data_IF_422492935346
#
_entry.id   IF_422492935346
#
_cell.length_a   1.000
_cell.length_b   1.000
_cell.length_c   1.000
_cell.angle_alpha   90.00
_cell.angle_beta   90.00
_cell.angle_gamma   90.00
#
_symmetry.space_group_name_H-M   'P 1'
#
loop_
_entity.id
_entity.type
_entity.pdbx_description
1 polymer ?
#
# COMPACT_ATOMS: atom_id res chain seq x y z
N UNK A 1 -20.61 70.87 -111.57
CA UNK A 1 -19.67 70.73 -112.14
C UNK A 1 -18.59 69.13 -111.66
N UNK A 2 -18.04 68.45 -112.60
CA UNK A 2 -17.29 66.92 -112.42
C UNK A 2 -16.04 66.81 -111.32
N UNK A 3 -15.66 65.71 -110.99
CA UNK A 3 -14.66 65.22 -110.62
C UNK A 3 -14.10 65.14 -109.43
N UNK A 4 -14.28 63.51 -108.80
CA UNK A 4 -13.85 63.00 -108.87
C UNK A 4 -11.76 62.54 -108.93
N UNK A 5 -11.04 62.19 -108.05
CA UNK A 5 -9.83 61.17 -107.99
C UNK A 5 -9.84 60.68 -106.21
N UNK A 6 -10.02 60.01 -106.06
CA UNK A 6 -9.28 58.24 -105.99
C UNK A 6 -8.27 58.83 -105.39
N UNK A 7 -6.88 58.30 -104.51
CA UNK A 7 -7.58 56.79 -103.73
C UNK A 7 -5.93 56.86 -102.98
N UNK A 8 -5.87 56.56 -101.72
CA UNK A 8 -4.93 55.14 -101.59
C UNK A 8 -5.24 55.29 -99.63
N UNK A 9 -5.32 54.05 -99.55
CA UNK A 9 -4.96 53.15 -98.25
C UNK A 9 -3.49 53.77 -97.41
N UNK A 10 -3.64 53.43 -96.18
CA UNK A 10 -2.52 52.79 -95.17
C UNK A 10 -2.86 52.46 -93.89
N UNK A 11 -3.16 50.69 -93.47
CA UNK A 11 -3.76 50.82 -92.78
C UNK A 11 -2.27 50.52 -91.27
N UNK A 12 -2.68 51.08 -89.99
CA UNK A 12 -1.47 50.70 -89.12
C UNK A 12 -2.46 49.73 -87.64
N UNK A 13 -2.83 49.47 -87.27
CA UNK A 13 -3.27 48.59 -86.11
C UNK A 13 -1.64 47.87 -85.53
N UNK A 14 -1.55 48.91 -84.61
CA UNK A 14 -0.33 48.78 -83.39
C UNK A 14 -1.51 48.11 -82.03
N UNK A 15 -0.94 46.63 -81.58
CA UNK A 15 -1.60 45.77 -80.64
C UNK A 15 -0.09 46.16 -79.96
N UNK A 16 0.14 46.19 -78.81
CA UNK A 16 1.04 46.06 -77.71
C UNK A 16 -0.17 45.96 -75.93
N UNK A 17 -0.29 44.30 -75.65
CA UNK A 17 -0.05 43.86 -74.93
C UNK A 17 0.48 42.72 -74.56
N UNK A 18 1.47 42.83 -73.32
CA UNK A 18 2.03 41.72 -73.59
C UNK A 18 2.81 41.57 -72.15
N UNK A 19 1.92 41.33 -71.20
CA UNK A 19 2.40 41.11 -69.80
C UNK A 19 2.40 39.57 -69.79
N UNK A 20 3.36 38.51 -69.61
CA UNK A 20 2.90 37.25 -69.80
C UNK A 20 2.40 36.78 -68.32
N UNK A 21 0.93 36.85 -68.89
CA UNK A 21 0.25 35.93 -67.35
C UNK A 21 0.73 34.64 -67.32
N UNK A 22 1.69 34.18 -66.45
CA UNK A 22 1.99 32.77 -66.22
C UNK A 22 0.97 31.97 -65.65
N UNK A 23 0.23 30.99 -66.91
CA UNK A 23 -0.85 30.70 -66.14
C UNK A 23 -0.24 28.90 -65.76
N UNK A 24 0.09 29.04 -64.18
CA UNK A 24 0.05 28.31 -63.09
C UNK A 24 -1.29 27.23 -63.17
N UNK A 25 -1.19 26.23 -63.96
CA UNK A 25 -2.46 25.62 -63.76
C UNK A 25 -1.84 24.30 -62.54
N UNK A 26 -2.97 24.45 -61.74
CA UNK A 26 -2.42 23.21 -60.35
C UNK A 26 -2.56 22.03 -60.86
N UNK A 27 -1.52 21.22 -60.15
CA UNK A 27 -1.55 19.47 -60.97
C UNK A 27 -3.02 18.68 -59.97
N UNK A 28 -3.40 17.63 -60.68
CA UNK A 28 -4.14 16.87 -60.50
C UNK A 28 -4.24 16.59 -58.76
N UNK A 29 -2.83 16.22 -58.12
CA UNK A 29 -2.82 16.32 -56.67
C UNK A 29 -3.01 17.50 -55.80
N UNK A 30 -2.19 19.01 -56.31
CA UNK A 30 -2.54 19.57 -55.50
C UNK A 30 -3.91 19.78 -55.34
N UNK A 31 -4.86 20.32 -56.78
CA UNK A 31 -6.23 20.28 -56.51
C UNK A 31 -6.76 19.32 -56.14
N UNK A 32 -6.40 18.03 -55.88
CA UNK A 32 -6.68 16.93 -54.86
C UNK A 32 -6.69 17.08 -53.18
N UNK A 33 -6.13 17.58 -53.33
CA UNK A 33 -5.49 17.73 -51.59
C UNK A 33 -6.57 19.35 -51.60
N UNK A 34 -6.05 20.20 -52.18
CA UNK A 34 -6.73 21.31 -52.10
C UNK A 34 -8.63 20.77 -51.84
N UNK A 35 -9.17 20.20 -52.67
CA UNK A 35 -10.48 20.19 -52.62
C UNK A 35 -11.02 18.91 -51.11
N UNK A 36 -9.88 18.40 -50.66
CA UNK A 36 -10.17 17.42 -49.64
C UNK A 36 -10.64 18.95 -48.55
N UNK A 37 -9.51 19.69 -48.55
CA UNK A 37 -9.77 21.06 -47.67
C UNK A 37 -11.05 21.70 -47.55
N UNK A 38 -11.23 22.28 -48.86
CA UNK A 38 -12.76 22.73 -49.49
C UNK A 38 -14.08 22.00 -48.58
N UNK A 39 -13.70 20.30 -48.59
CA UNK A 39 -15.16 19.78 -48.69
C UNK A 39 -15.12 19.30 -47.13
N UNK A 40 -14.04 19.60 -46.04
CA UNK A 40 -13.93 19.36 -44.79
C UNK A 40 -15.02 19.86 -44.21
N UNK A 41 -15.66 19.10 -43.65
CA UNK A 41 -17.03 19.23 -43.09
C UNK A 41 -17.34 20.24 -41.87
N UNK A 42 -16.38 19.58 -40.61
CA UNK A 42 -16.28 20.48 -39.31
C UNK A 42 -14.11 21.42 -39.48
N UNK A 43 -14.90 22.24 -38.21
CA UNK A 43 -13.48 23.00 -38.33
C UNK A 43 -12.33 22.38 -38.19
N UNK A 44 -12.29 21.16 -37.53
CA UNK A 44 -10.85 20.37 -37.18
C UNK A 44 -10.60 19.79 -38.15
N UNK A 45 -11.18 19.35 -38.71
CA UNK A 45 -11.12 18.26 -39.96
C UNK A 45 -10.42 19.22 -41.29
N UNK A 46 -10.89 20.73 -41.62
CA UNK A 46 -10.42 22.05 -42.21
C UNK A 46 -9.27 22.14 -41.45
N UNK A 47 -9.01 22.56 -40.36
CA UNK A 47 -7.72 22.70 -39.94
C UNK A 47 -6.62 21.82 -40.57
N UNK A 48 -6.87 20.43 -40.37
CA UNK A 48 -6.08 19.35 -40.63
C UNK A 48 -5.46 19.28 -42.00
N UNK A 49 -6.75 19.24 -43.17
CA UNK A 49 -6.75 19.19 -44.22
C UNK A 49 -6.10 20.65 -44.75
N UNK A 50 -6.03 21.58 -44.35
CA UNK A 50 -5.62 22.85 -44.99
C UNK A 50 -4.00 22.77 -43.95
N UNK A 51 -3.04 22.23 -43.11
CA UNK A 51 -2.28 22.09 -42.67
C UNK A 51 -1.45 20.72 -43.58
N UNK A 52 -2.20 19.53 -43.83
CA UNK A 52 -1.09 18.71 -44.86
C UNK A 52 -1.42 18.75 -46.24
N UNK A 53 -2.26 20.24 -46.94
CA UNK A 53 -2.19 20.77 -48.14
C UNK A 53 -0.75 21.36 -47.64
N UNK A 54 -0.70 22.10 -46.77
CA UNK A 54 -0.18 23.45 -46.88
C UNK A 54 1.45 22.58 -46.87
N UNK A 55 1.86 21.79 -46.17
CA UNK A 55 2.59 20.74 -46.08
C UNK A 55 3.47 19.55 -47.30
N UNK A 56 2.09 19.18 -48.06
CA UNK A 56 2.67 18.80 -49.24
C UNK A 56 2.25 19.76 -50.72
N UNK A 57 1.99 20.81 -50.61
CA UNK A 57 2.50 21.62 -51.65
C UNK A 57 2.49 23.09 -51.28
N UNK A 58 3.32 23.63 -50.19
CA UNK A 58 4.22 25.08 -49.14
C UNK A 58 4.12 26.44 -50.68
N UNK A 59 3.98 25.92 -51.61
CA UNK A 59 3.97 26.83 -53.13
C UNK A 59 2.85 26.65 -54.29
N UNK A 60 1.92 25.88 -53.29
CA UNK A 60 0.61 25.02 -54.74
C UNK A 60 -0.23 26.31 -55.14
N UNK A 61 -1.09 25.95 -55.81
CA UNK A 61 -1.26 26.88 -56.22
C UNK A 61 -2.67 27.72 -55.53
N UNK A 62 -3.23 27.02 -54.50
CA UNK A 62 -4.09 27.42 -53.49
C UNK A 62 -3.47 27.69 -52.14
N UNK A 63 -2.30 27.66 -51.97
CA UNK A 63 -1.62 27.70 -50.81
C UNK A 63 -1.55 29.39 -50.11
N UNK A 64 -1.96 30.49 -50.64
CA UNK A 64 -2.10 31.77 -50.42
C UNK A 64 -3.30 31.74 -49.94
N UNK A 65 -4.73 31.05 -50.32
CA UNK A 65 -5.81 30.52 -50.04
C UNK A 65 -6.15 30.00 -48.65
N UNK A 66 -4.94 29.03 -48.46
CA UNK A 66 -5.53 28.07 -47.46
C UNK A 66 -4.82 28.81 -46.59
N UNK A 67 -3.25 29.43 -46.29
CA UNK A 67 -2.83 29.88 -45.04
C UNK A 67 -3.69 31.26 -44.73
N UNK A 68 -4.53 31.99 -45.51
CA UNK A 68 -5.22 33.15 -45.24
C UNK A 68 -6.53 32.18 -44.49
N UNK A 69 -7.39 31.11 -45.09
CA UNK A 69 -8.00 30.57 -44.18
C UNK A 69 -7.61 30.34 -43.08
N UNK A 70 -6.57 29.42 -43.06
CA UNK A 70 -6.04 28.78 -41.55
C UNK A 70 -5.88 30.19 -40.50
N UNK A 71 -5.07 31.03 -40.79
CA UNK A 71 -5.12 32.32 -40.28
C UNK A 71 -6.29 33.15 -39.61
N UNK A 72 -7.31 32.96 -40.34
CA UNK A 72 -8.54 33.42 -39.95
C UNK A 72 -9.57 32.36 -39.04
N UNK A 73 -8.96 31.10 -38.76
CA UNK A 73 -9.52 30.01 -38.03
C UNK A 73 -8.46 29.66 -36.78
N UNK A 74 -7.60 30.74 -36.64
CA UNK A 74 -6.62 30.43 -35.65
C UNK A 74 -6.89 30.37 -34.47
N UNK A 75 -7.47 31.55 -33.85
CA UNK A 75 -7.86 32.02 -32.66
C UNK A 75 -8.98 31.13 -32.29
N UNK A 76 -10.07 31.11 -33.02
CA UNK A 76 -11.43 29.87 -32.42
C UNK A 76 -10.56 28.52 -32.15
N UNK A 77 -9.75 28.23 -32.63
CA UNK A 77 -8.93 27.04 -32.83
C UNK A 77 -7.58 27.04 -31.69
N UNK A 78 -7.18 27.46 -31.48
CA UNK A 78 -6.56 27.97 -30.07
C UNK A 78 -7.38 28.03 -28.77
N UNK A 79 -8.46 28.63 -28.92
CA UNK A 79 -9.50 28.90 -27.65
C UNK A 79 -9.98 27.51 -27.53
N UNK A 80 -10.50 26.58 -28.21
CA UNK A 80 -10.81 25.35 -28.08
C UNK A 80 -10.17 24.32 -27.51
N UNK A 81 -8.91 24.63 -27.05
CA UNK A 81 -8.22 23.56 -27.43
C UNK A 81 -6.82 24.25 -26.11
N UNK A 82 -6.66 25.10 -25.72
CA UNK A 82 -5.69 25.89 -24.79
C UNK A 82 -5.53 25.62 -23.24
N UNK A 83 -6.85 24.41 -23.20
CA UNK A 83 -7.12 24.26 -21.59
C UNK A 83 -6.72 22.85 -21.46
N UNK A 84 -5.85 21.95 -22.45
CA UNK A 84 -5.26 20.62 -22.20
C UNK A 84 -4.40 20.91 -22.95
N UNK A 85 -3.73 19.28 -22.36
CA UNK A 85 -2.21 19.16 -22.81
C UNK A 85 -2.02 18.25 -24.53
N UNK A 86 -3.06 17.38 -24.85
CA UNK A 86 -3.48 17.09 -26.10
C UNK A 86 -4.63 18.27 -26.81
N UNK A 87 -5.02 19.15 -26.38
CA UNK A 87 -5.71 20.33 -27.25
C UNK A 87 -4.34 21.58 -28.21
N UNK A 88 -3.40 21.56 -26.73
CA UNK A 88 -2.11 22.00 -27.34
C UNK A 88 -1.00 21.50 -28.14
N UNK A 89 -1.01 20.08 -27.73
CA UNK A 89 -0.36 19.52 -29.24
C UNK A 89 -0.84 18.91 -30.51
N UNK A 90 -2.39 19.14 -30.25
CA UNK A 90 -2.90 19.21 -31.54
C UNK A 90 -2.86 21.03 -32.29
N UNK A 91 -3.21 21.63 -31.19
CA UNK A 91 -2.35 22.82 -31.99
C UNK A 91 -1.17 23.15 -32.68
N UNK A 92 -0.20 22.93 -31.88
CA UNK A 92 0.96 23.04 -32.49
C UNK A 92 1.31 21.95 -33.79
N UNK A 93 0.75 20.99 -33.73
CA UNK A 93 0.97 20.13 -34.67
C UNK A 93 0.26 20.90 -36.26
N UNK A 94 -0.61 21.53 -36.20
CA UNK A 94 -1.55 22.75 -37.09
C UNK A 94 -0.94 23.63 -37.43
N UNK A 95 -0.33 24.63 -36.40
CA UNK A 95 0.15 25.64 -36.22
C UNK A 95 1.14 25.69 -35.79
N UNK A 96 2.89 25.54 -35.79
CA UNK A 96 4.05 25.27 -35.68
C UNK A 96 4.51 26.62 -35.42
N UNK A 97 4.14 27.48 -36.50
CA UNK A 97 4.59 28.94 -36.67
C UNK A 97 3.47 29.92 -36.48
N UNK A 98 2.32 29.20 -35.52
CA UNK A 98 1.03 30.44 -35.74
C UNK A 98 1.28 31.37 -34.42
N UNK A 99 0.35 32.38 -34.39
CA UNK A 99 0.24 33.59 -33.34
C UNK A 99 0.53 33.02 -32.09
N UNK A 100 0.15 31.80 -31.53
CA UNK A 100 -0.23 31.09 -30.56
C UNK A 100 0.85 30.15 -30.18
N UNK A 101 1.96 29.86 -31.00
CA UNK A 101 2.84 28.83 -31.07
C UNK A 101 3.49 29.30 -29.79
N UNK A 102 4.07 29.90 -29.33
CA UNK A 102 4.91 29.90 -28.41
C UNK A 102 4.26 30.19 -26.82
N UNK A 103 3.20 30.73 -27.27
CA UNK A 103 2.47 30.45 -25.72
C UNK A 103 1.47 28.80 -25.37
N UNK A 104 1.10 28.59 -26.79
CA UNK A 104 0.80 27.00 -26.72
C UNK A 104 2.53 25.88 -26.01
N UNK A 105 3.28 25.93 -26.90
CA UNK A 105 4.28 25.30 -25.99
C UNK A 105 4.33 25.88 -24.29
N UNK A 106 4.63 27.45 -24.11
CA UNK A 106 4.87 27.26 -22.65
C UNK A 106 3.71 27.19 -22.15
N UNK A 107 2.67 26.85 -22.15
CA UNK A 107 1.46 26.63 -21.31
C UNK A 107 1.55 24.92 -21.50
N UNK A 108 1.89 24.07 -22.60
CA UNK A 108 2.15 22.70 -22.53
C UNK A 108 3.29 22.37 -21.19
N UNK A 109 4.12 23.12 -21.29
CA UNK A 109 5.28 22.50 -20.71
C UNK A 109 4.80 22.59 -19.23
N UNK A 110 4.16 23.91 -18.94
CA UNK A 110 3.48 24.01 -17.67
C UNK A 110 2.17 22.58 -17.02
N UNK A 111 1.53 22.68 -18.11
CA UNK A 111 0.89 21.11 -18.03
C UNK A 111 1.92 19.92 -17.18
N UNK A 112 2.67 19.80 -18.26
CA UNK A 112 3.71 18.59 -18.43
C UNK A 112 4.44 18.52 -16.47
N UNK A 113 4.52 19.94 -16.35
CA UNK A 113 5.47 19.59 -15.23
C UNK A 113 4.42 19.48 -14.01
N UNK A 114 3.49 19.99 -14.26
CA UNK A 114 1.97 19.63 -13.15
C UNK A 114 1.80 18.39 -12.75
N UNK A 115 2.00 17.96 -14.01
CA UNK A 115 1.85 16.48 -14.14
C UNK A 115 2.52 15.20 -13.71
N UNK A 116 3.82 15.74 -13.83
CA UNK A 116 4.94 15.19 -13.51
C UNK A 116 4.89 14.99 -11.77
N UNK A 117 4.87 16.72 -11.01
CA UNK A 117 5.30 16.55 -10.19
C UNK A 117 3.61 16.01 -9.35
N UNK A 118 2.38 16.05 -9.72
CA UNK A 118 1.59 15.17 -9.47
C UNK A 118 1.31 13.65 -8.96
N UNK A 119 2.51 13.15 -10.71
CA UNK A 119 2.87 11.57 -10.22
C UNK A 119 4.08 11.05 -9.09
N UNK A 120 4.96 12.32 -9.17
CA UNK A 120 6.04 11.99 -7.90
C UNK A 120 5.16 12.04 -6.98
N UNK A 121 4.11 13.38 -6.38
CA UNK A 121 3.63 13.22 -5.34
C UNK A 121 2.83 12.45 -4.76
N UNK A 122 2.07 11.56 -5.71
CA UNK A 122 1.31 10.27 -5.48
C UNK A 122 2.67 9.13 -5.03
N UNK A 123 3.41 8.86 -6.21
CA UNK A 123 4.76 7.64 -5.78
C UNK A 123 4.99 8.23 -4.43
N UNK A 124 5.17 9.49 -3.61
CA UNK A 124 5.77 9.73 -2.46
C UNK A 124 5.03 8.96 -0.99
N UNK A 125 3.59 9.44 -1.76
CA UNK A 125 2.71 9.51 -0.51
C UNK A 125 2.48 7.77 -0.61
N UNK A 126 2.48 7.36 -1.37
CA UNK A 126 2.73 5.46 -1.69
C UNK A 126 3.77 5.09 -0.91
N UNK A 127 4.44 5.83 -0.84
CA UNK A 127 5.51 5.34 -0.35
C UNK A 127 5.71 5.37 1.28
N UNK A 128 5.55 6.21 1.67
CA UNK A 128 5.41 6.81 2.78
C UNK A 128 4.06 5.83 3.57
N UNK A 129 3.05 5.87 2.83
CA UNK A 129 1.82 4.96 2.75
C UNK A 129 2.47 3.53 3.36
N UNK A 130 3.30 2.77 3.05
CA UNK A 130 3.96 0.99 2.49
C UNK A 130 4.84 1.31 3.66
N UNK A 131 5.90 1.75 3.87
CA UNK A 131 6.73 2.53 5.03
C UNK A 131 5.97 2.57 6.28
N UNK A 132 5.04 3.46 6.58
CA UNK A 132 4.23 3.46 8.02
C UNK A 132 3.33 1.86 8.47
N UNK A 133 2.79 1.11 7.10
CA UNK A 133 2.19 0.24 7.46
C UNK A 133 3.34 -1.07 7.80
N UNK A 134 4.26 -1.08 7.37
CA UNK A 134 5.47 -2.05 7.56
C UNK A 134 5.82 -1.58 8.79
N UNK A 135 6.08 -0.28 9.26
CA UNK A 135 5.79 0.32 10.86
C UNK A 135 5.64 0.14 11.80
N UNK A 136 4.13 0.48 11.29
CA UNK A 136 2.70 -0.17 12.20
C UNK A 136 2.87 -1.70 12.53
N UNK A 137 3.20 -2.86 11.60
CA UNK A 137 3.35 -4.34 11.53
C UNK A 137 4.43 -4.72 12.50
N UNK A 138 5.63 -3.47 12.45
CA UNK A 138 6.79 -4.09 13.32
C UNK A 138 6.64 -3.73 14.56
N UNK A 139 5.96 -2.21 14.69
CA UNK A 139 5.48 -2.08 16.05
C UNK A 139 4.65 -2.98 16.93
N UNK A 140 3.41 -3.87 16.09
CA UNK A 140 2.57 -4.62 16.51
C UNK A 140 3.06 -5.86 16.94
N UNK A 141 4.38 -6.11 16.32
CA UNK A 141 5.19 -7.29 16.44
C UNK A 141 5.75 -7.60 17.88
N UNK A 142 6.30 -6.50 17.83
CA UNK A 142 7.35 -6.28 19.44
C UNK A 142 6.02 -6.39 20.40
N UNK A 143 4.82 -5.97 20.06
CA UNK A 143 4.01 -5.94 21.15
C UNK A 143 3.61 -7.59 21.61
N UNK A 144 3.10 -8.51 21.20
CA UNK A 144 3.05 -9.82 21.47
C UNK A 144 3.86 -10.47 22.43
N UNK A 145 5.09 -10.41 21.55
CA UNK A 145 6.62 -10.92 22.26
C UNK A 145 6.85 -9.98 23.57
N UNK A 146 6.80 -8.62 23.62
CA UNK A 146 7.28 -7.89 24.69
C UNK A 146 6.51 -8.24 25.71
N UNK A 147 4.70 -8.50 25.94
CA UNK A 147 3.96 -8.55 26.65
C UNK A 147 3.81 -9.87 27.44
N UNK A 148 4.26 -11.15 26.24
CA UNK A 148 4.47 -12.36 26.80
C UNK A 148 5.50 -12.64 27.80
N UNK A 149 6.80 -11.98 27.26
CA UNK A 149 8.20 -12.19 28.34
C UNK A 149 7.97 -11.37 29.49
N UNK A 150 7.04 -10.20 29.42
CA UNK A 150 6.83 -9.31 30.72
C UNK A 150 6.21 -9.63 31.55
N UNK A 151 4.83 -10.68 30.86
CA UNK A 151 4.24 -11.34 31.85
C UNK A 151 4.48 -12.28 32.76
N UNK A 152 5.45 -13.45 31.87
CA UNK A 152 6.03 -13.95 32.30
C UNK A 152 7.52 -13.96 32.92
N UNK A 153 8.09 -13.16 32.68
CA UNK A 153 8.89 -12.66 33.39
C UNK A 153 8.87 -12.06 35.01
N UNK A 154 7.62 -11.68 34.99
CA UNK A 154 7.00 -10.87 36.55
C UNK A 154 6.15 -12.56 37.21
N UNK A 155 5.72 -13.03 36.78
CA UNK A 155 4.88 -13.96 36.99
C UNK A 155 6.08 -14.99 37.77
N UNK A 156 7.26 -15.57 36.88
CA UNK A 156 7.89 -16.21 37.38
C UNK A 156 8.95 -15.63 38.71
N UNK A 157 9.06 -14.15 39.22
CA UNK A 157 9.56 -13.90 40.03
C UNK A 157 8.84 -13.88 41.37
N UNK A 158 7.56 -14.03 40.99
CA UNK A 158 6.80 -13.65 42.64
C UNK A 158 7.27 -15.22 43.47
N UNK A 159 7.10 -14.78 44.64
CA UNK A 159 7.89 -15.70 45.88
C UNK A 159 6.90 -15.71 46.72
N UNK A 160 5.69 -14.71 47.32
CA UNK A 160 5.09 -14.97 47.59
C UNK A 160 3.29 -15.68 47.43
N UNK A 161 3.47 -17.05 46.95
CA UNK A 161 1.92 -17.99 46.26
C UNK A 161 1.31 -17.87 48.07
N UNK A 162 0.19 -18.16 47.33
CA UNK A 162 -0.64 -18.13 48.84
C UNK A 162 -1.40 -16.86 49.74
N UNK A 163 -0.56 -15.71 49.86
CA UNK A 163 -0.27 -14.77 49.95
C UNK A 163 -1.72 -13.83 50.02
N UNK A 164 -2.36 -12.77 50.92
CA UNK A 164 -3.19 -12.16 50.27
C UNK A 164 -2.48 -10.90 49.02
N UNK A 165 -3.47 -10.77 48.63
CA UNK A 165 -2.84 -9.72 47.41
C UNK A 165 -2.46 -8.63 47.71
N UNK A 166 -2.78 -7.88 48.75
CA UNK A 166 -1.85 -6.93 49.30
C UNK A 166 -0.65 -6.64 49.45
N UNK A 167 -0.20 -7.91 49.99
CA UNK A 167 0.98 -8.82 50.24
C UNK A 167 1.61 -8.65 49.27
N UNK A 168 1.32 -9.67 48.12
CA UNK A 168 1.99 -9.82 47.01
C UNK A 168 2.36 -8.38 46.29
N UNK A 169 1.42 -7.68 45.89
CA UNK A 169 1.83 -6.72 45.07
C UNK A 169 2.89 -5.89 45.80
N UNK A 170 2.92 -5.57 47.75
CA UNK A 170 3.78 -5.05 47.95
C UNK A 170 5.52 -5.82 47.91
N UNK A 171 5.17 -6.83 47.71
CA UNK A 171 6.49 -7.57 47.83
C UNK A 171 6.93 -8.04 46.11
N UNK A 172 6.08 -7.58 45.00
CA UNK A 172 6.23 -7.72 43.75
C UNK A 172 5.75 -6.35 42.87
N UNK A 173 6.11 -5.24 43.09
CA UNK A 173 5.09 -4.02 42.78
C UNK A 173 5.41 -4.37 41.13
N UNK A 174 6.04 -4.85 40.40
CA UNK A 174 6.01 -5.13 39.30
C UNK A 174 4.97 -5.98 38.56
N UNK A 175 4.30 -6.91 39.41
CA UNK A 175 2.85 -7.57 39.08
C UNK A 175 1.84 -6.18 38.60
N UNK A 176 1.79 -5.91 40.40
CA UNK A 176 1.03 -4.49 39.96
C UNK A 176 1.33 -3.45 39.09
N UNK A 177 2.40 -2.91 38.32
CA UNK A 177 2.35 -2.44 37.16
C UNK A 177 2.11 -2.61 35.94
N UNK A 178 1.87 -3.99 35.84
CA UNK A 178 1.65 -4.94 34.70
C UNK A 178 0.61 -5.44 34.82
N UNK A 179 -0.45 -5.59 35.68
CA UNK A 179 -1.83 -5.33 35.73
C UNK A 179 -2.48 -4.30 35.79
N UNK A 180 -2.15 -2.75 36.26
CA UNK A 180 -2.75 -1.85 36.38
C UNK A 180 -2.36 -1.21 35.32
N UNK A 181 -2.05 -1.35 34.12
CA UNK A 181 -1.28 -1.36 32.47
C UNK A 181 -2.71 -1.25 31.82
N UNK A 182 -3.22 -0.52 30.95
CA UNK A 182 -4.19 -0.62 30.15
C UNK A 182 -4.02 -2.28 28.94
N UNK A 183 -5.23 -3.10 28.89
CA UNK A 183 -6.33 -3.11 29.43
C UNK A 183 -6.17 -3.57 30.64
N UNK A 184 -7.04 -3.32 31.48
CA UNK A 184 -6.94 -3.32 32.74
C UNK A 184 -7.63 -4.89 33.03
N UNK A 185 -7.34 -5.78 34.09
CA UNK A 185 -8.16 -7.11 33.57
C UNK A 185 -9.29 -7.08 34.54
N UNK A 186 -10.34 -8.08 34.68
CA UNK A 186 -11.41 -7.76 35.07
C UNK A 186 -11.42 -8.98 36.12
N UNK A 187 -11.83 -9.01 37.22
CA UNK A 187 -11.59 -9.59 38.50
C UNK A 187 -13.36 -10.15 39.04
N UNK A 188 -12.94 -11.69 39.84
CA UNK A 188 -13.60 -11.97 40.34
C UNK A 188 -13.18 -12.45 41.52
N UNK A 189 -14.14 -13.60 42.39
CA UNK A 189 -13.82 -13.81 43.94
C UNK A 189 -12.96 -14.79 43.82
N UNK A 190 -12.47 -15.67 42.20
CA UNK A 190 -11.82 -17.02 42.15
C UNK A 190 -10.28 -16.62 41.27
N UNK A 191 -10.63 -14.98 40.46
CA UNK A 191 -9.64 -15.01 39.74
C UNK A 191 -9.56 -13.39 39.36
N UNK A 192 -8.70 -13.25 38.46
CA UNK A 192 -8.38 -12.05 38.31
C UNK A 192 -7.59 -12.46 36.42
N UNK A 193 -8.29 -11.91 35.44
CA UNK A 193 -8.26 -12.20 33.56
C UNK A 193 -8.30 -10.64 33.55
N UNK A 194 -6.89 -10.70 32.55
CA UNK A 194 -6.44 -9.58 31.46
C UNK A 194 -6.12 -10.08 30.28
N UNK A 195 -6.57 -9.52 29.37
CA UNK A 195 -7.01 -10.34 27.90
C UNK A 195 -6.03 -8.83 26.94
N UNK A 196 -4.97 -9.44 26.21
CA UNK A 196 -4.38 -8.95 25.48
C UNK A 196 -4.60 -9.53 23.73
N UNK A 197 -5.28 -8.39 23.46
CA UNK A 197 -5.20 -9.04 21.94
C UNK A 197 -4.42 -8.20 20.78
N UNK A 198 -3.79 -8.64 19.47
CA UNK A 198 -3.64 -8.21 18.52
C UNK A 198 -3.66 -8.84 17.37
N UNK A 199 -4.57 -7.89 16.29
CA UNK A 199 -4.60 -8.46 14.99
C UNK A 199 -3.31 -8.16 13.85
N UNK A 200 -3.19 -8.75 12.75
CA UNK A 200 -1.82 -8.70 12.30
C UNK A 200 -2.76 -9.36 11.00
N UNK A 201 -1.72 -9.16 9.49
CA UNK A 201 -1.99 -9.23 8.61
C UNK A 201 -1.03 -10.12 7.99
N UNK A 202 -0.83 -11.28 7.66
CA UNK A 202 0.18 -12.18 6.94
C UNK A 202 -0.18 -12.28 5.79
N UNK A 203 1.78 -11.70 4.82
CA UNK A 203 1.32 -12.15 3.27
C UNK A 203 1.68 -13.26 2.99
N UNK A 204 1.00 -13.65 1.60
CA UNK A 204 1.24 -15.18 1.67
C UNK A 204 2.19 -15.41 0.42
N UNK A 205 3.00 -16.36 -0.09
CA UNK A 205 3.45 -16.19 -1.21
C UNK A 205 2.68 -16.11 -2.74
N UNK A 206 1.45 -16.66 -2.60
CA UNK A 206 0.77 -16.07 -4.00
C UNK A 206 0.19 -14.64 -4.00
N UNK A 207 1.36 -13.71 -2.97
CA UNK A 207 0.51 -12.37 -2.84
C UNK A 207 -0.85 -12.02 -2.29
N UNK A 208 -1.54 -12.84 -1.88
CA UNK A 208 -2.56 -13.10 -0.99
C UNK A 208 -2.32 -11.95 0.77
N UNK A 209 -3.20 -11.56 0.96
CA UNK A 209 -3.30 -11.06 2.63
C UNK A 209 -4.14 -12.15 3.34
N UNK A 210 -3.70 -13.02 4.20
CA UNK A 210 -4.25 -13.78 5.58
C UNK A 210 -4.26 -12.70 6.50
N UNK A 211 -5.87 -12.33 7.08
CA UNK A 211 -6.08 -11.57 8.12
C UNK A 211 -5.50 -12.95 9.58
N UNK A 212 -5.16 -12.29 10.73
CA UNK A 212 -4.91 -13.05 11.87
C UNK A 212 -4.85 -12.17 13.02
N UNK A 213 -5.16 -13.31 14.31
CA UNK A 213 -5.06 -12.52 15.54
C UNK A 213 -4.87 -13.46 16.63
N UNK A 214 -3.95 -12.65 17.24
CA UNK A 214 -3.12 -13.69 18.23
C UNK A 214 -3.75 -13.18 19.98
N UNK A 215 -4.05 -14.03 20.71
CA UNK A 215 -4.71 -13.49 22.24
C UNK A 215 -3.51 -13.88 22.99
N UNK A 216 -3.54 -13.05 23.98
CA UNK A 216 -3.15 -13.35 25.01
C UNK A 216 -3.26 -13.08 26.41
N UNK A 217 -3.48 -14.33 26.93
CA UNK A 217 -5.03 -14.16 28.13
C UNK A 217 -3.79 -14.74 29.62
N UNK A 218 -3.57 -13.75 30.30
CA UNK A 218 -3.05 -13.61 31.63
C UNK A 218 -3.89 -14.18 32.85
N UNK A 219 -4.35 -15.36 33.73
CA UNK A 219 -5.08 -15.28 34.33
C UNK A 219 -4.45 -15.64 35.59
N UNK A 220 -4.67 -14.52 36.91
CA UNK A 220 -4.13 -14.62 38.23
C UNK A 220 -5.42 -15.80 38.80
N UNK A 221 -5.33 -17.01 39.39
CA UNK A 221 -6.34 -17.71 40.21
C UNK A 221 -5.88 -17.34 41.77
N UNK A 222 -6.99 -17.07 42.60
CA UNK A 222 -7.35 -16.45 43.52
C UNK A 222 -8.32 -17.47 44.50
N UNK A 223 -8.18 -17.92 45.71
CA UNK A 223 -9.14 -18.23 46.64
C UNK A 223 -8.43 -17.36 47.97
N UNK A 224 -10.07 -16.90 48.69
CA UNK A 224 -9.82 -15.97 49.55
C UNK A 224 -9.04 -14.64 49.54
N UNK A 225 -8.78 -14.17 48.80
CA UNK A 225 -7.80 -13.21 48.24
C UNK A 225 -7.09 -13.37 48.04
N UNK A 226 -6.20 -15.02 48.40
CA UNK A 226 -4.97 -15.32 48.51
C UNK A 226 -4.76 -15.82 46.58
N UNK A 227 -3.30 -15.33 46.18
CA UNK A 227 -3.19 -15.56 45.16
C UNK A 227 -2.05 -17.34 44.84
N UNK A 228 -2.95 -18.18 44.19
CA UNK A 228 -2.77 -19.42 43.97
C UNK A 228 -1.93 -19.85 43.19
N UNK A 229 -1.78 -19.15 41.91
CA UNK A 229 -1.34 -19.74 40.93
C UNK A 229 -1.38 -18.30 39.94
N UNK A 230 -0.56 -18.73 38.82
CA UNK A 230 -0.92 -17.96 37.42
C UNK A 230 -0.92 -18.59 35.79
N UNK A 231 -1.97 -18.25 35.00
CA UNK A 231 -1.70 -18.90 34.04
C UNK A 231 -1.97 -17.56 32.78
N UNK A 232 -1.02 -18.29 31.74
CA UNK A 232 -0.25 -17.73 30.38
C UNK A 232 -1.08 -18.15 29.20
N UNK A 233 -2.65 -17.71 28.83
CA UNK A 233 -2.60 -18.38 27.74
C UNK A 233 -2.37 -18.12 26.17
N UNK A 234 -2.40 -18.64 25.31
CA UNK A 234 -2.45 -18.22 23.82
C UNK A 234 -3.31 -18.82 23.17
N UNK A 235 -4.42 -18.53 23.24
CA UNK A 235 -5.63 -19.44 22.21
C UNK A 235 -5.54 -19.27 20.52
N UNK A 236 -5.98 -20.00 20.18
CA UNK A 236 -5.75 -20.35 18.84
C UNK A 236 -4.31 -20.84 18.10
N UNK A 237 -3.78 -21.77 18.93
CA UNK A 237 -2.41 -22.27 18.49
C UNK A 237 -1.81 -20.84 18.76
N UNK A 238 -1.64 -20.36 20.07
CA UNK A 238 -0.94 -18.89 19.72
C UNK A 238 0.75 -19.14 19.52
N UNK A 239 1.25 -20.12 20.52
CA UNK A 239 2.23 -20.73 19.68
C UNK A 239 3.02 -20.55 18.39
N UNK A 240 2.03 -20.99 17.52
CA UNK A 240 2.24 -21.37 15.73
C UNK A 240 2.11 -19.55 15.51
N UNK A 241 0.82 -18.63 16.19
CA UNK A 241 0.33 -17.58 15.55
C UNK A 241 1.75 -16.31 16.28
N UNK A 242 2.48 -16.60 17.18
CA UNK A 242 3.46 -16.16 17.72
C UNK A 242 4.71 -16.43 16.35
N UNK A 243 4.69 -17.75 16.34
CA UNK A 243 5.88 -17.87 15.11
C UNK A 243 5.59 -17.24 13.81
N UNK A 244 4.10 -16.94 13.40
CA UNK A 244 4.25 -16.63 11.84
C UNK A 244 4.28 -14.85 12.00
N UNK A 245 3.60 -14.52 13.40
CA UNK A 245 3.80 -12.98 13.63
C UNK A 245 5.75 -12.48 12.99
N UNK A 246 6.70 -13.08 13.87
CA UNK A 246 7.97 -12.68 14.34
C UNK A 246 8.37 -13.31 12.79
N UNK A 247 8.32 -14.84 12.48
CA UNK A 247 9.05 -15.13 11.07
C UNK A 247 8.32 -15.28 9.69
N UNK A 248 7.28 -14.64 9.71
CA UNK A 248 6.53 -14.14 8.38
C UNK A 248 6.07 -15.69 7.93
N UNK A 249 6.34 -16.40 8.42
CA UNK A 249 6.02 -18.00 7.70
C UNK A 249 4.42 -18.63 8.42
N UNK A 250 3.52 -19.15 7.14
CA UNK A 250 2.21 -19.25 7.98
C UNK A 250 2.80 -20.71 8.20
N UNK A 251 2.16 -20.94 9.22
CA UNK A 251 1.71 -22.43 9.87
C UNK A 251 0.37 -22.94 9.64
N UNK A 252 0.61 -24.19 8.76
CA UNK A 252 -0.81 -24.80 9.23
C UNK A 252 -0.59 -25.08 10.62
N UNK A 253 -1.75 -25.80 10.94
CA UNK A 253 -2.04 -26.28 12.39
C UNK A 253 -2.00 -27.80 11.98
N UNK A 254 -2.42 -28.02 11.32
CA UNK A 254 -2.68 -29.44 11.25
C UNK A 254 -1.64 -30.17 10.61
N UNK A 255 -0.50 -29.55 10.31
CA UNK A 255 0.53 -30.33 9.87
C UNK A 255 1.39 -30.25 10.87
N UNK A 256 1.62 -31.81 11.32
CA UNK A 256 2.07 -31.94 12.61
C UNK A 256 3.80 -31.06 12.98
N UNK A 257 4.40 -31.22 11.57
CA UNK A 257 5.96 -31.40 11.69
C UNK A 257 6.37 -29.35 11.44
N UNK A 258 5.10 -29.03 10.66
CA UNK A 258 5.23 -27.32 10.99
C UNK A 258 5.33 -26.94 12.05
N UNK A 259 3.81 -27.64 13.03
CA UNK A 259 3.43 -27.19 14.30
C UNK A 259 4.78 -27.69 15.03
N UNK A 260 4.94 -28.41 15.03
CA UNK A 260 6.17 -28.88 15.98
C UNK A 260 7.33 -27.97 16.22
N UNK A 261 7.53 -27.34 14.70
CA UNK A 261 8.63 -26.57 14.63
C UNK A 261 8.33 -25.04 15.22
N UNK A 262 7.03 -24.44 14.96
CA UNK A 262 6.58 -23.06 15.71
C UNK A 262 6.71 -23.64 16.98
N UNK A 263 6.16 -24.61 17.69
CA UNK A 263 6.47 -24.69 19.14
C UNK A 263 8.00 -24.89 19.77
N UNK A 264 8.72 -25.47 19.09
CA UNK A 264 10.45 -25.62 19.68
C UNK A 264 10.87 -24.16 19.42
N UNK A 265 10.32 -23.25 18.28
CA UNK A 265 10.83 -22.06 18.31
C UNK A 265 10.26 -21.39 19.41
N UNK A 266 9.02 -21.08 19.61
CA UNK A 266 8.53 -20.54 20.61
C UNK A 266 9.20 -20.61 22.24
N UNK A 267 9.35 -21.56 22.44
CA UNK A 267 9.45 -22.24 23.71
C UNK A 267 11.00 -21.92 23.79
N UNK A 268 12.26 -21.62 22.50
CA UNK A 268 13.37 -21.59 22.30
C UNK A 268 13.30 -19.91 22.91
N UNK A 269 12.28 -19.25 22.78
CA UNK A 269 12.59 -17.66 22.88
C UNK A 269 11.99 -17.38 24.52
N UNK A 270 11.25 -18.33 25.21
CA UNK A 270 11.35 -18.17 26.98
C UNK A 270 11.85 -19.08 27.68
N UNK A 271 12.70 -20.17 27.06
CA UNK A 271 13.64 -20.88 28.11
C UNK A 271 14.83 -19.78 28.51
N UNK A 272 15.30 -18.81 27.92
CA UNK A 272 16.19 -17.83 29.25
C UNK A 272 15.65 -17.67 30.12
N UNK A 273 14.06 -17.08 30.48
CA UNK A 273 13.54 -16.62 31.48
C UNK A 273 12.75 -18.11 32.18
N UNK A 274 12.75 -18.63 31.95
CA UNK A 274 12.73 -20.45 32.52
C UNK A 274 13.69 -20.65 33.28
N UNK A 275 14.87 -20.65 32.61
CA UNK A 275 16.30 -20.69 33.07
C UNK A 275 16.85 -20.07 34.43
N UNK A 276 16.25 -18.43 34.08
CA UNK A 276 16.85 -17.47 34.72
C UNK A 276 15.72 -17.55 36.61
N UNK A 277 14.36 -17.99 36.08
CA UNK A 277 13.68 -18.45 37.38
C UNK A 277 13.56 -19.39 38.20
N UNK A 278 13.90 -21.00 37.12
CA UNK A 278 14.16 -22.13 37.79
C UNK A 278 15.42 -22.43 38.17
N UNK A 279 16.56 -21.70 38.12
CA UNK A 279 17.84 -21.93 38.07
C UNK A 279 18.48 -23.12 37.15
N UNK A 280 20.00 -23.14 37.07
CA UNK A 280 20.81 -23.72 36.22
C UNK A 280 20.18 -25.56 36.36
N UNK A 281 19.39 -25.86 37.26
CA UNK A 281 19.11 -27.41 37.51
C UNK A 281 17.31 -27.44 38.07
N UNK A 282 16.70 -27.49 36.79
CA UNK A 282 15.45 -28.09 36.56
C UNK A 282 15.19 -29.25 36.43
N UNK A 283 14.53 -30.46 37.02
CA UNK A 283 14.21 -30.92 36.44
C UNK A 283 12.84 -31.60 36.08
N UNK A 284 12.81 -32.16 34.22
CA UNK A 284 11.40 -32.51 34.19
C UNK A 284 10.76 -33.08 35.19
N UNK A 285 9.82 -32.79 35.72
CA UNK A 285 9.10 -33.82 37.12
C UNK A 285 7.94 -34.58 36.28
N UNK A 286 7.79 -35.65 37.15
CA UNK A 286 7.21 -36.39 36.99
C UNK A 286 5.85 -36.48 37.88
N UNK A 287 4.93 -35.52 38.02
CA UNK A 287 3.72 -34.86 38.63
C UNK A 287 2.26 -34.50 37.56
N UNK A 288 1.22 -34.68 38.06
CA UNK A 288 -0.12 -34.37 38.05
C UNK A 288 -0.30 -33.30 37.51
N UNK A 289 -1.00 -32.18 36.38
CA UNK A 289 -0.97 -30.62 35.54
C UNK A 289 -1.41 -30.11 37.53
N UNK A 290 -0.55 -28.84 37.15
CA UNK A 290 -1.29 -27.54 37.83
C UNK A 290 -2.76 -27.84 38.18
N UNK A 291 -3.20 -26.54 38.83
CA UNK A 291 -4.78 -26.30 39.08
C UNK A 291 -4.60 -25.07 38.32
N UNK A 292 -5.63 -25.88 36.89
CA UNK A 292 -5.67 -24.50 36.24
C UNK A 292 -7.10 -24.23 36.06
N UNK A 293 -7.60 -22.50 35.47
CA UNK A 293 -8.84 -22.83 34.82
C UNK A 293 -9.54 -23.69 33.74
N UNK A 294 -8.37 -23.71 32.58
CA UNK A 294 -8.71 -24.30 31.75
C UNK A 294 -7.91 -26.39 32.00
N UNK A 295 -8.96 -26.77 31.24
CA UNK A 295 -8.28 -28.37 31.37
C UNK A 295 -7.29 -28.34 30.41
N UNK A 296 -5.97 -29.61 30.51
CA UNK A 296 -4.97 -29.31 30.13
C UNK A 296 -3.94 -30.78 30.77
N UNK A 297 -3.44 -31.09 29.17
CA UNK A 297 -2.30 -31.61 29.73
C UNK A 297 -0.70 -31.00 29.59
N UNK A 298 0.09 -31.01 30.61
CA UNK A 298 1.24 -30.88 30.23
C UNK A 298 2.44 -31.35 29.09
N UNK A 299 2.74 -30.77 28.00
CA UNK A 299 3.96 -31.11 27.51
C UNK A 299 5.25 -31.45 28.28
N UNK A 300 5.54 -30.52 28.94
CA UNK A 300 6.75 -30.24 30.04
C UNK A 300 6.05 -30.01 31.48
N UNK A 301 6.41 -30.80 32.09
CA UNK A 301 6.16 -30.08 34.09
C UNK A 301 7.72 -29.67 34.00
N UNK A 302 7.82 -28.43 34.96
CA UNK A 302 9.29 -28.12 35.11
C UNK A 302 9.38 -27.74 36.78
N UNK A 303 9.67 -28.36 37.66
CA UNK A 303 10.04 -27.76 39.33
C UNK A 303 11.29 -27.48 39.44
N UNK A 304 11.16 -26.31 40.39
CA UNK A 304 13.08 -25.62 41.07
C UNK A 304 12.21 -24.85 41.98
N UNK A 305 12.88 -24.21 42.84
CA UNK A 305 13.27 -23.36 43.80
C UNK A 305 11.79 -22.25 44.06
N UNK A 306 11.14 -23.76 44.73
CA UNK A 306 9.84 -23.40 44.99
C UNK A 306 8.62 -22.94 44.18
N UNK A 307 9.00 -23.19 43.13
CA UNK A 307 8.05 -22.73 41.59
C UNK A 307 7.69 -23.81 40.56
N UNK A 308 6.61 -24.21 40.57
CA UNK A 308 6.03 -25.18 39.15
C UNK A 308 5.69 -24.26 37.92
N UNK A 309 6.25 -25.35 37.23
CA UNK A 309 5.57 -24.73 35.20
C UNK A 309 5.48 -25.81 34.66
N UNK A 310 4.25 -25.78 34.20
CA UNK A 310 3.12 -26.28 33.03
C UNK A 310 3.49 -25.75 31.62
N UNK A 311 4.56 -25.98 30.89
CA UNK A 311 3.97 -25.81 29.53
C UNK A 311 2.97 -26.74 28.79
N UNK A 312 2.09 -25.93 28.20
CA UNK A 312 0.86 -26.60 27.42
C UNK A 312 1.02 -26.43 25.93
N UNK A 313 0.71 -27.47 25.04
CA UNK A 313 0.28 -27.01 23.51
C UNK A 313 -0.92 -27.92 23.24
N UNK A 314 -1.38 -27.18 22.48
CA UNK A 314 -3.03 -28.25 22.01
C UNK A 314 -2.28 -28.86 21.08
N UNK A 315 -3.13 -30.16 21.41
CA UNK A 315 -3.60 -31.33 20.44
C UNK A 315 -3.94 -30.97 18.99
N UNK A 316 -3.65 -31.68 18.14
CA UNK A 316 -4.30 -31.64 17.06
C UNK A 316 -4.98 -31.37 16.78
N UNK A 317 -6.02 -32.09 17.66
CA UNK A 317 -7.76 -32.24 17.34
C UNK A 317 -8.92 -31.21 18.36
N UNK A 318 -7.83 -30.63 18.94
CA UNK A 318 -8.96 -29.32 20.09
C UNK A 318 -8.68 -27.98 19.70
N UNK A 319 -9.23 -26.73 20.54
CA UNK A 319 -9.54 -25.55 19.97
C UNK A 319 -8.43 -24.36 19.85
N UNK A 320 -7.15 -25.37 20.07
CA UNK A 320 -6.00 -24.61 20.03
C UNK A 320 -5.18 -23.80 21.41
N UNK A 321 -5.34 -24.53 22.38
CA UNK A 321 -4.74 -23.75 23.57
C UNK A 321 -3.26 -24.23 23.62
N UNK A 322 -2.26 -22.90 23.11
CA UNK A 322 -1.21 -23.13 24.17
C UNK A 322 -1.20 -22.44 25.48
N UNK A 323 -0.01 -22.61 26.34
CA UNK A 323 0.36 -21.61 27.94
C UNK A 323 1.25 -22.37 27.94
N UNK A 324 1.66 -21.47 29.46
CA UNK A 324 1.89 -21.82 30.64
C UNK A 324 1.31 -21.32 32.25
N UNK A 325 1.09 -22.55 32.78
CA UNK A 325 0.68 -22.32 34.14
C UNK A 325 1.33 -22.42 35.24
N UNK A 326 1.56 -21.40 35.74
CA UNK A 326 2.49 -21.35 36.90
C UNK A 326 2.31 -21.32 38.52
N UNK A 327 2.70 -21.61 39.38
CA UNK A 327 2.08 -21.51 40.95
C UNK A 327 2.97 -22.39 41.65
N UNK A 328 3.02 -22.28 42.88
CA UNK A 328 3.99 -22.90 44.09
C UNK A 328 4.11 -24.40 44.02
N UNK A 329 5.43 -24.73 44.06
CA UNK A 329 5.79 -25.77 44.27
C UNK A 329 4.92 -27.22 44.98
N UNK A 330 4.26 -27.69 45.09
CA UNK A 330 3.45 -28.97 45.81
C UNK A 330 4.33 -29.50 46.60
N UNK A 331 4.17 -29.28 47.82
CA UNK A 331 4.84 -30.10 49.45
C UNK A 331 4.94 -31.02 48.95
N UNK A 332 5.97 -31.68 48.91
CA UNK A 332 5.99 -33.26 48.82
C UNK A 332 5.14 -33.88 49.26
#
# INVERSE_FOLDING_TARGET
MMGVRALVMTLALGCALGAPACAWRATRADYGAYRVFRLAQDEHQRAVAGADYLHAFPEGVYADEVRAALGAAEERFYAGRASSARGLVDYLTIYPTGRYADRARAELDVLARREAESTADRERARAASEEAAAEALRAHRAFTRDRLVEFLGVLLRVRAWEQPMEVVVREHPALDVAFRAEPRPRCDASRCVKTLHVSFALPLPDGSIAPRASELRVVLRLADERLLGAEVWLPGYGFSRWYELETRSAVDDADVEARRAAIAWALAQVAPLLEEALGETFESGVRGPLPSTEQHTPLLALDAAGLSVDVVVAEPEGAGLDGFVIGPRAAP
#
